data_IF_136977921966
#
_entry.id   IF_136977921966
#
_cell.length_a   1.000
_cell.length_b   1.000
_cell.length_c   1.000
_cell.angle_alpha   90.00
_cell.angle_beta   90.00
_cell.angle_gamma   90.00
#
_symmetry.space_group_name_H-M   'P 1'
#
loop_
_entity.id
_entity.type
_entity.pdbx_description
1 polymer ?
#
# COMPACT_ATOMS: atom_id res chain seq x y z
N UNK A 1 -17.73 -49.53 17.43
CA UNK A 1 -18.36 -48.39 17.05
C UNK A 1 -18.50 -47.14 17.37
N UNK A 2 -17.91 -46.86 18.76
CA UNK A 2 -17.43 -45.94 19.36
C UNK A 2 -16.07 -45.25 18.67
N UNK A 3 -15.33 -45.74 18.54
CA UNK A 3 -13.79 -45.41 17.54
C UNK A 3 -14.10 -45.65 16.06
N UNK A 4 -14.98 -45.97 15.65
CA UNK A 4 -15.06 -45.63 13.84
C UNK A 4 -16.10 -44.46 13.98
N UNK A 5 -16.95 -44.13 14.38
CA UNK A 5 -17.85 -42.71 14.64
C UNK A 5 -16.82 -41.97 14.79
N UNK A 6 -16.22 -41.80 15.62
CA UNK A 6 -14.90 -40.72 16.10
C UNK A 6 -13.95 -40.34 15.12
N UNK A 7 -13.72 -41.56 14.50
CA UNK A 7 -12.59 -41.79 12.77
C UNK A 7 -13.07 -40.48 12.05
N UNK A 8 -14.65 -41.09 12.01
CA UNK A 8 -15.48 -40.50 10.93
C UNK A 8 -15.41 -38.90 11.09
N UNK A 9 -15.67 -38.19 12.57
CA UNK A 9 -15.79 -37.43 12.87
C UNK A 9 -14.55 -36.16 12.41
N UNK A 10 -13.37 -37.12 12.49
CA UNK A 10 -11.39 -36.35 12.95
C UNK A 10 -12.02 -36.84 11.09
N UNK A 11 -12.62 -36.96 9.92
CA UNK A 11 -12.27 -37.42 8.90
C UNK A 11 -13.31 -36.25 8.13
N UNK A 12 -14.51 -35.62 8.86
CA UNK A 12 -15.24 -34.81 8.30
C UNK A 12 -15.05 -33.45 9.19
N UNK A 13 -14.02 -33.06 9.35
CA UNK A 13 -13.14 -31.92 10.00
C UNK A 13 -11.98 -31.33 8.98
N UNK A 14 -11.65 -31.43 8.13
CA UNK A 14 -10.80 -31.04 7.56
C UNK A 14 -11.38 -29.62 6.30
N UNK A 15 -12.83 -29.90 6.47
CA UNK A 15 -13.07 -28.66 5.17
C UNK A 15 -13.15 -27.44 5.67
N UNK A 16 -12.73 -27.21 7.09
CA UNK A 16 -12.54 -25.90 7.96
C UNK A 16 -11.56 -24.99 8.26
N UNK A 17 -10.45 -25.80 7.12
CA UNK A 17 -9.01 -24.88 7.38
C UNK A 17 -9.05 -24.13 5.78
N UNK A 18 -9.08 -23.57 6.19
CA UNK A 18 -9.30 -22.04 4.98
C UNK A 18 -7.46 -21.88 5.22
N UNK A 19 -6.90 -22.16 4.10
CA UNK A 19 -5.33 -21.77 4.22
C UNK A 19 -5.43 -20.39 3.50
N UNK A 20 -5.07 -19.43 4.61
CA UNK A 20 -5.17 -17.95 4.55
C UNK A 20 -3.61 -17.99 4.03
N UNK A 21 -2.95 -17.86 2.52
CA UNK A 21 -1.88 -17.55 2.19
C UNK A 21 -1.78 -16.15 1.69
N UNK A 22 -2.75 -15.39 1.60
CA UNK A 22 -3.30 -14.27 1.00
C UNK A 22 -3.92 -13.20 0.02
N UNK A 23 -3.98 -12.77 0.25
CA UNK A 23 -5.18 -11.52 -0.22
C UNK A 23 -4.31 -10.22 -0.94
N UNK A 24 -4.44 -9.98 -2.16
CA UNK A 24 -4.53 -9.16 -3.02
C UNK A 24 -5.66 -8.48 -3.17
N UNK A 25 -6.27 -7.35 -2.57
CA UNK A 25 -7.31 -6.56 -3.14
C UNK A 25 -7.10 -5.83 -4.26
N UNK A 26 -6.39 -4.96 -4.48
CA UNK A 26 -6.31 -3.43 -5.43
C UNK A 26 -4.76 -3.43 -5.41
N UNK A 27 -4.28 -2.54 -6.61
CA UNK A 27 -3.23 -1.58 -6.53
C UNK A 27 -3.50 -0.05 -7.22
N UNK A 28 -3.36 0.94 -6.79
CA UNK A 28 -3.02 1.98 -7.29
C UNK A 28 -2.66 2.34 -8.61
N UNK A 29 -3.48 3.30 -9.07
CA UNK A 29 -2.76 3.21 -11.39
C UNK A 29 -2.79 5.02 -11.58
N UNK A 30 -1.95 5.18 -12.54
CA UNK A 30 -2.02 6.43 -13.31
C UNK A 30 -3.81 6.95 -14.12
N UNK A 31 -3.85 7.85 -14.42
CA UNK A 31 -4.51 8.02 -15.25
C UNK A 31 -3.89 7.97 -16.90
N UNK A 32 -4.52 7.45 -17.50
CA UNK A 32 -4.42 7.10 -18.99
C UNK A 32 -5.14 7.62 -19.68
N UNK A 33 -4.34 8.03 -20.83
CA UNK A 33 -5.21 8.25 -22.53
C UNK A 33 -5.64 7.42 -22.82
N UNK A 34 -6.57 7.08 -23.15
CA UNK A 34 -7.69 6.07 -24.29
C UNK A 34 -7.10 6.06 -25.77
N UNK A 35 -6.81 7.46 -26.13
CA UNK A 35 -5.93 7.58 -27.54
C UNK A 35 -4.97 7.88 -27.23
N UNK A 36 -4.08 7.84 -28.45
CA UNK A 36 -2.89 8.77 -28.57
C UNK A 36 -3.12 9.90 -28.32
N UNK A 37 -2.04 10.85 -27.89
CA UNK A 37 -2.35 12.48 -27.38
C UNK A 37 -0.97 12.91 -27.32
N UNK A 38 -0.83 14.84 -28.11
CA UNK A 38 0.39 15.22 -27.64
C UNK A 38 0.28 16.09 -26.29
N UNK A 39 -1.05 15.66 -25.20
CA UNK A 39 -0.76 15.95 -23.88
C UNK A 39 -0.16 15.58 -22.87
N UNK A 40 0.67 16.45 -22.24
CA UNK A 40 1.72 15.44 -21.34
C UNK A 40 1.59 16.01 -20.02
N UNK A 41 2.23 15.22 -19.16
CA UNK A 41 2.10 15.18 -17.58
C UNK A 41 3.78 16.17 -17.39
N UNK A 42 2.75 17.48 -16.72
CA UNK A 42 3.57 18.74 -16.66
C UNK A 42 4.53 18.25 -14.90
N UNK A 43 2.99 17.91 -13.91
CA UNK A 43 3.51 17.96 -12.64
C UNK A 43 2.80 16.43 -12.07
N UNK A 44 3.02 15.73 -11.09
CA UNK A 44 2.13 14.99 -10.75
C UNK A 44 2.61 15.10 -9.02
N UNK A 45 1.71 15.42 -7.71
CA UNK A 45 1.41 14.80 -6.43
C UNK A 45 1.19 13.72 -6.57
N UNK A 46 1.61 12.35 -5.92
CA UNK A 46 0.66 11.26 -5.55
C UNK A 46 1.05 11.08 -4.41
N UNK A 47 -0.32 11.18 -3.92
CA UNK A 47 -0.21 10.98 -1.90
C UNK A 47 -0.93 9.76 -1.79
N UNK A 48 0.18 8.47 -1.03
CA UNK A 48 -0.54 7.47 -0.64
C UNK A 48 -0.81 7.28 0.91
N UNK A 49 -1.88 7.02 1.66
CA UNK A 49 -2.02 7.22 2.86
C UNK A 49 -2.83 5.89 3.52
N UNK A 50 -1.54 5.15 4.36
CA UNK A 50 -2.59 3.79 5.36
C UNK A 50 -3.03 4.35 6.04
N UNK A 51 -4.49 3.96 6.38
CA UNK A 51 -5.43 4.28 7.39
C UNK A 51 -5.97 2.95 7.97
N UNK A 52 -5.40 2.71 9.43
CA UNK A 52 -5.64 1.81 10.20
C UNK A 52 -5.06 0.45 10.00
N UNK A 53 -4.32 -0.04 9.09
CA UNK A 53 -3.98 -1.20 8.51
C UNK A 53 -5.00 -1.98 7.95
N UNK A 54 -6.06 -0.96 7.08
CA UNK A 54 -7.44 -1.68 6.44
C UNK A 54 -7.53 -1.32 5.03
N UNK A 55 -7.18 0.29 4.92
CA UNK A 55 -7.33 0.80 3.50
C UNK A 55 -6.29 1.75 3.36
N UNK A 56 -5.52 2.01 1.92
CA UNK A 56 -4.59 3.08 1.22
C UNK A 56 -5.30 4.23 0.82
N UNK A 57 -5.65 5.37 1.65
CA UNK A 57 -6.09 6.81 1.03
C UNK A 57 -5.28 7.12 -0.27
N UNK A 58 -5.78 7.14 -1.39
CA UNK A 58 -5.01 7.81 -2.73
C UNK A 58 -5.28 9.39 -3.32
N UNK A 59 -4.51 10.08 -2.91
CA UNK A 59 -4.67 11.66 -3.79
C UNK A 59 -3.81 12.07 -4.92
N UNK A 60 -4.33 12.14 -6.03
CA UNK A 60 -3.30 12.55 -7.13
C UNK A 60 -4.07 13.58 -7.66
N UNK A 61 -2.74 14.46 -7.83
CA UNK A 61 -2.85 16.05 -8.10
C UNK A 61 -1.86 15.89 -9.94
N UNK A 62 -2.87 16.57 -10.89
CA UNK A 62 -1.87 16.48 -11.64
C UNK A 62 -2.03 17.84 -12.74
N UNK A 63 -1.15 18.36 -12.99
CA UNK A 63 -0.57 19.49 -14.34
C UNK A 63 -0.63 18.94 -15.36
N UNK A 64 -1.50 18.75 -16.41
CA UNK A 64 -1.80 18.50 -17.81
C UNK A 64 -1.29 19.60 -18.62
N UNK A 65 -0.37 19.92 -19.77
CA UNK A 65 -0.29 20.60 -20.81
C UNK A 65 -0.90 20.23 -22.02
N UNK A 66 -2.12 20.83 -22.62
CA UNK A 66 -2.32 20.52 -24.01
C UNK A 66 -1.61 21.51 -25.14
N UNK A 67 -0.44 21.60 -25.92
CA UNK A 67 0.05 22.21 -26.98
C UNK A 67 -0.90 22.41 -27.99
N UNK A 68 -2.03 22.05 -28.65
CA UNK A 68 -2.77 22.48 -29.57
C UNK A 68 -4.23 22.80 -28.78
N UNK A 69 -5.31 22.90 -29.99
CA UNK A 69 -6.36 23.38 -29.79
C UNK A 69 -7.06 22.72 -28.69
N UNK A 70 -8.36 23.29 -28.16
CA UNK A 70 -9.12 22.67 -26.69
C UNK A 70 -9.00 21.08 -27.53
N UNK A 71 -9.45 19.94 -26.92
CA UNK A 71 -10.11 18.80 -27.37
C UNK A 71 -10.38 17.91 -26.46
N UNK A 72 -11.53 17.29 -26.13
CA UNK A 72 -12.37 16.08 -25.36
C UNK A 72 -11.56 14.44 -25.77
N UNK A 73 -11.35 13.93 -24.56
CA UNK A 73 -10.52 12.81 -24.45
C UNK A 73 -11.33 12.02 -23.44
N UNK A 74 -11.89 10.46 -24.16
CA UNK A 74 -11.31 9.56 -22.78
C UNK A 74 -10.71 9.26 -22.32
N UNK A 75 -10.50 9.71 -21.03
CA UNK A 75 -9.39 9.14 -19.82
C UNK A 75 -10.08 8.13 -19.00
N UNK A 76 -8.72 7.36 -18.79
CA UNK A 76 -9.36 5.87 -18.15
C UNK A 76 -8.57 6.12 -16.89
N UNK A 77 -8.91 4.85 -16.22
CA UNK A 77 -7.99 4.75 -14.69
C UNK A 77 -8.63 3.03 -14.90
N UNK A 78 -7.08 2.15 -15.07
CA UNK A 78 -7.03 0.99 -14.70
C UNK A 78 -7.31 0.44 -13.16
N UNK A 79 -8.45 -0.47 -13.00
CA UNK A 79 -8.25 -1.12 -11.34
C UNK A 79 -8.34 -2.52 -11.81
N UNK A 80 -6.60 -3.27 -11.05
CA UNK A 80 -6.73 -4.30 -11.61
C UNK A 80 -7.34 -5.25 -11.03
N UNK A 81 -8.15 -6.61 -10.75
CA UNK A 81 -8.94 -7.26 -10.13
C UNK A 81 -8.53 -8.20 -9.02
N UNK A 82 -8.65 -8.19 -8.08
CA UNK A 82 -8.40 -9.26 -6.77
C UNK A 82 -8.07 -10.56 -6.57
N UNK A 83 -7.31 -10.94 -6.35
CA UNK A 83 -6.19 -12.24 -6.16
C UNK A 83 -5.74 -13.02 -4.63
N UNK A 84 -6.40 -14.15 -5.08
CA UNK A 84 -5.97 -14.90 -3.47
C UNK A 84 -7.26 -15.39 -2.59
N UNK A 85 -7.13 -14.83 -1.53
CA UNK A 85 -8.10 -15.66 -0.57
C UNK A 85 -8.99 -14.46 -0.33
N UNK A 86 -9.68 -14.11 -1.43
CA UNK A 86 -10.99 -12.59 -1.27
C UNK A 86 -11.65 -13.02 -2.39
N UNK A 87 -12.70 -12.38 -2.17
CA UNK A 87 -13.69 -12.52 -3.29
C UNK A 87 -13.65 -11.68 -4.78
N UNK A 88 -12.84 -12.00 -5.62
CA UNK A 88 -13.15 -11.16 -7.05
C UNK A 88 -14.39 -10.79 -7.47
N UNK A 89 -15.72 -11.29 -7.67
CA UNK A 89 -16.71 -10.74 -7.83
C UNK A 89 -16.65 -9.05 -7.98
N UNK A 90 -17.89 -8.44 -8.86
CA UNK A 90 -17.95 -6.81 -8.73
C UNK A 90 -19.35 -6.84 -7.84
N UNK A 91 -18.43 -5.31 -6.89
CA UNK A 91 -19.61 -5.22 -5.96
C UNK A 91 -20.37 -4.05 -6.91
N UNK A 92 -21.50 -3.72 -6.82
CA UNK A 92 -22.53 -2.90 -7.34
C UNK A 92 -21.82 -2.59 -8.80
N UNK A 93 -21.62 -3.33 -9.73
CA UNK A 93 -20.85 -3.06 -11.08
C UNK A 93 -19.57 -2.52 -10.69
N UNK A 94 -18.86 -2.15 -9.56
CA UNK A 94 -17.93 -1.48 -9.54
C UNK A 94 -16.74 -2.72 -8.75
N UNK A 95 -15.44 -2.41 -8.61
CA UNK A 95 -14.37 -2.93 -7.96
C UNK A 95 -14.60 -3.32 -6.67
N UNK A 96 -15.06 -4.52 -6.38
CA UNK A 96 -15.12 -4.61 -4.68
C UNK A 96 -14.26 -4.29 -3.25
N UNK A 97 -13.13 -4.17 -3.54
CA UNK A 97 -11.99 -3.54 -2.77
C UNK A 97 -11.63 -2.04 -3.20
N UNK A 98 -12.22 -1.56 -4.12
CA UNK A 98 -11.76 0.28 -4.48
C UNK A 98 -13.59 0.62 -4.47
N UNK A 99 -12.96 2.18 -3.22
CA UNK A 99 -13.95 2.79 -3.19
C UNK A 99 -13.85 3.84 -3.14
N UNK A 100 -14.91 5.18 -3.60
CA UNK A 100 -14.94 6.89 -2.95
C UNK A 100 -13.95 7.50 -4.17
N UNK A 101 -13.79 6.32 -5.63
CA UNK A 101 -13.43 7.12 -6.61
C UNK A 101 -13.91 8.42 -6.90
N UNK A 102 -13.40 9.44 -7.47
CA UNK A 102 -13.58 10.95 -8.01
C UNK A 102 -12.43 11.29 -8.49
N UNK A 103 -13.26 12.47 -9.52
CA UNK A 103 -12.24 13.11 -10.43
C UNK A 103 -12.64 14.66 -10.71
N UNK A 104 -11.95 15.32 -10.45
CA UNK A 104 -12.15 16.94 -10.34
C UNK A 104 -10.98 17.58 -12.19
N UNK A 105 -11.70 17.91 -12.80
CA UNK A 105 -11.15 18.89 -13.84
C UNK A 105 -11.27 20.34 -13.77
N UNK A 106 -10.31 20.79 -13.85
CA UNK A 106 -10.09 22.76 -13.34
C UNK A 106 -11.51 22.99 -12.50
N UNK A 107 -11.46 22.14 -11.43
CA UNK A 107 -12.41 22.68 -9.90
C UNK A 107 -13.86 21.69 -10.91
N UNK A 108 -13.76 21.50 -12.04
CA UNK A 108 -15.63 20.70 -12.44
C UNK A 108 -15.30 19.45 -11.78
N UNK A 109 -16.12 19.03 -10.96
CA UNK A 109 -16.54 17.38 -11.05
C UNK A 109 -17.26 16.95 -11.80
N UNK A 110 -16.09 15.62 -12.46
CA UNK A 110 -16.98 14.32 -13.45
C UNK A 110 -17.45 13.45 -13.03
N UNK A 111 -18.41 12.99 -14.25
CA UNK A 111 -19.46 11.70 -13.90
C UNK A 111 -18.28 10.57 -14.61
N UNK A 112 -17.92 9.36 -14.33
CA UNK A 112 -17.38 8.30 -14.71
C UNK A 112 -18.09 7.38 -15.01
N UNK A 113 -18.04 6.29 -15.73
CA UNK A 113 -18.60 5.03 -15.96
C UNK A 113 -17.12 4.08 -15.75
N UNK A 114 -18.22 2.93 -15.28
CA UNK A 114 -16.67 1.56 -15.56
C UNK A 114 -17.07 0.92 -16.43
N UNK A 115 -16.29 0.08 -17.01
CA UNK A 115 -16.27 -0.51 -18.14
C UNK A 115 -15.64 -2.31 -17.70
N UNK A 116 -16.03 -3.44 -17.64
CA UNK A 116 -15.59 -4.45 -17.68
C UNK A 116 -14.51 -4.80 -19.17
N UNK A 117 -12.96 -4.87 -18.45
CA UNK A 117 -12.21 -6.00 -19.70
C UNK A 117 -11.66 -6.75 -19.71
N UNK A 118 -10.95 -7.40 -20.64
CA UNK A 118 -10.79 -8.60 -20.69
C UNK A 118 -9.03 -8.97 -20.07
N UNK A 119 -8.42 -7.59 -21.12
CA UNK A 119 -6.74 -7.21 -21.25
C UNK A 119 -6.31 -6.06 -21.23
N UNK A 120 -4.99 -6.23 -21.33
CA UNK A 120 -4.63 -4.49 -21.22
C UNK A 120 -5.16 -4.26 -22.77
N UNK A 121 -5.21 -4.60 -23.98
CA UNK A 121 -5.48 -4.20 -25.21
C UNK A 121 -6.90 -4.22 -25.17
N UNK A 122 -7.77 -3.72 -24.18
CA UNK A 122 -9.06 -3.18 -24.35
C UNK A 122 -9.26 -1.65 -24.96
N UNK A 123 -8.37 -1.29 -25.37
CA UNK A 123 -8.58 0.21 -25.57
C UNK A 123 -7.86 0.03 -27.32
N UNK A 124 -9.04 0.51 -28.10
CA UNK A 124 -8.96 0.48 -30.00
C UNK A 124 -9.07 1.88 -30.10
N UNK A 125 -8.61 2.37 -30.04
CA UNK A 125 -8.61 3.78 -31.56
C UNK A 125 -9.67 4.90 -30.71
N UNK A 126 -9.34 5.40 -28.97
CA UNK A 126 -10.13 5.87 -28.58
C UNK A 126 -11.47 5.10 -28.08
N UNK A 127 -11.52 4.25 -28.42
CA UNK A 127 -12.91 2.97 -28.01
C UNK A 127 -12.36 1.94 -26.62
N UNK A 128 -13.28 1.76 -25.83
CA UNK A 128 -13.29 0.89 -24.71
C UNK A 128 -14.27 -0.45 -25.31
N UNK A 129 -13.00 -1.23 -25.37
CA UNK A 129 -13.61 -2.83 -25.70
C UNK A 129 -14.05 -3.52 -24.43
N UNK A 130 -15.70 -2.88 -23.96
CA UNK A 130 -15.77 -3.83 -22.66
C UNK A 130 -16.23 -5.11 -23.19
N UNK A 131 -16.01 -5.45 -22.41
CA UNK A 131 -16.97 -7.20 -21.92
C UNK A 131 -18.46 -6.46 -22.22
N UNK A 132 -19.40 -7.76 -22.66
CA UNK A 132 -20.67 -7.71 -22.71
C UNK A 132 -20.92 -8.80 -21.56
N UNK A 133 -21.06 -8.35 -20.19
CA UNK A 133 -21.24 -9.09 -18.97
C UNK A 133 -21.97 -10.11 -18.97
N UNK A 134 -23.20 -10.00 -19.74
CA UNK A 134 -24.27 -11.03 -19.77
C UNK A 134 -23.49 -12.04 -20.84
N UNK A 135 -23.06 -11.74 -21.75
CA UNK A 135 -22.61 -13.29 -23.18
C UNK A 135 -21.57 -13.57 -22.39
N UNK A 136 -20.49 -12.87 -21.47
CA UNK A 136 -19.66 -13.15 -20.66
C UNK A 136 -19.40 -14.49 -20.53
N UNK A 137 -18.64 -15.01 -21.26
CA UNK A 137 -18.09 -16.43 -20.95
C UNK A 137 -16.72 -17.19 -19.66
N UNK A 138 -16.39 -15.91 -19.65
CA UNK A 138 -15.30 -16.40 -18.33
C UNK A 138 -15.77 -16.23 -16.89
N UNK A 139 -14.93 -16.35 -16.07
CA UNK A 139 -15.02 -16.49 -14.82
C UNK A 139 -15.69 -14.83 -14.20
N UNK A 140 -16.17 -14.95 -13.18
CA UNK A 140 -17.07 -13.75 -13.07
C UNK A 140 -17.41 -13.78 -11.49
N UNK A 141 -17.12 -15.10 -10.42
CA UNK A 141 -17.28 -14.82 -8.78
C UNK A 141 -15.80 -16.17 -8.47
N UNK A 142 -15.73 -15.64 -7.22
CA UNK A 142 -14.73 -16.70 -6.43
C UNK A 142 -13.21 -15.86 -6.81
N UNK A 143 -12.38 -16.36 -6.21
CA UNK A 143 -11.13 -15.87 -6.13
C UNK A 143 -10.00 -15.24 -7.25
N UNK A 144 -10.62 -15.86 -8.56
CA UNK A 144 -10.21 -15.15 -9.91
C UNK A 144 -11.18 -14.67 -10.85
N UNK A 145 -11.22 -13.70 -11.07
CA UNK A 145 -11.95 -13.47 -12.38
C UNK A 145 -11.38 -13.04 -13.59
N UNK A 146 -11.93 -13.11 -14.82
CA UNK A 146 -11.20 -13.43 -16.35
C UNK A 146 -11.34 -11.58 -16.54
N UNK A 147 -11.89 -10.48 -16.03
CA UNK A 147 -11.64 -8.81 -16.62
C UNK A 147 -11.29 -8.40 -15.21
N UNK A 148 -10.70 -7.28 -15.70
CA UNK A 148 -10.67 -6.38 -14.89
C UNK A 148 -11.52 -4.89 -15.12
N UNK A 149 -10.98 -3.69 -14.34
CA UNK A 149 -12.33 -2.11 -14.14
C UNK A 149 -11.36 -1.13 -15.11
N UNK A 150 -12.42 -0.61 -16.00
CA UNK A 150 -11.62 0.56 -16.18
C UNK A 150 -12.80 1.71 -15.89
N UNK A 151 -12.38 2.46 -14.98
CA UNK A 151 -13.32 3.76 -14.70
C UNK A 151 -12.35 4.74 -15.73
N UNK A 152 -13.85 5.60 -16.05
CA UNK A 152 -13.03 6.20 -17.47
C UNK A 152 -14.26 7.22 -17.68
N UNK A 153 -13.97 8.57 -18.07
CA UNK A 153 -14.48 9.94 -17.96
C UNK A 153 -14.50 10.61 -19.80
N UNK A 154 -15.02 11.31 -19.86
CA UNK A 154 -14.32 12.39 -20.75
C UNK A 154 -14.17 13.64 -20.11
N UNK A 155 -12.87 14.36 -20.57
CA UNK A 155 -12.26 15.36 -20.21
C UNK A 155 -12.31 16.33 -21.29
N UNK A 156 -12.39 17.68 -20.84
CA UNK A 156 -12.24 18.66 -22.36
C UNK A 156 -10.95 19.95 -21.76
N UNK A 157 -9.99 18.90 -22.58
CA UNK A 157 -8.66 20.15 -22.41
C UNK A 157 -8.74 21.57 -22.79
N UNK A 158 -8.62 22.18 -22.82
CA UNK A 158 -8.49 23.74 -23.02
C UNK A 158 -7.09 23.68 -23.49
N UNK A 159 -6.63 24.63 -24.19
CA UNK A 159 -4.93 24.45 -24.75
C UNK A 159 -4.38 25.41 -23.44
N UNK A 160 -3.37 24.74 -23.48
CA UNK A 160 -2.31 24.50 -21.95
C UNK A 160 -2.97 24.07 -20.76
N UNK A 161 -2.82 24.76 -20.14
CA UNK A 161 -2.34 24.01 -18.39
C UNK A 161 -3.76 23.51 -18.20
N UNK A 162 -3.72 22.47 -17.61
CA UNK A 162 -5.29 21.70 -17.17
C UNK A 162 -4.80 21.04 -15.61
N UNK A 163 -5.96 21.46 -14.54
CA UNK A 163 -5.83 21.15 -13.54
C UNK A 163 -6.40 19.72 -13.12
N UNK A 164 -5.77 18.19 -13.28
CA UNK A 164 -7.05 17.26 -12.64
C UNK A 164 -6.57 16.88 -11.63
N UNK A 165 -7.56 16.80 -10.33
CA UNK A 165 -7.17 16.02 -9.45
C UNK A 165 -8.68 14.64 -9.65
N UNK A 166 -8.05 13.34 -8.86
CA UNK A 166 -8.57 12.27 -8.29
C UNK A 166 -7.96 11.87 -7.03
N UNK A 167 -8.96 11.15 -6.64
CA UNK A 167 -9.34 10.80 -5.19
C UNK A 167 -9.58 9.14 -5.10
N UNK A 168 -8.97 8.51 -4.85
CA UNK A 168 -10.00 6.91 -3.81
C UNK A 168 -9.41 5.99 -3.27
N UNK A 169 -9.71 5.30 -2.79
CA UNK A 169 -9.41 3.89 -1.61
C UNK A 169 -9.28 3.37 -1.82
N UNK A 170 -8.96 1.94 -1.60
CA UNK A 170 -8.45 0.69 -1.94
C UNK A 170 -8.03 -0.40 -0.36
N UNK A 171 -8.46 -1.32 -0.48
CA UNK A 171 -8.13 -1.83 0.98
C UNK A 171 -7.21 -2.92 0.59
N UNK A 172 -5.89 -2.57 1.88
CA UNK A 172 -4.42 -2.93 1.69
C UNK A 172 -4.76 -4.16 1.64
N UNK A 173 -3.61 -4.89 1.18
CA UNK A 173 -3.60 -6.36 0.75
C UNK A 173 -2.04 -6.52 1.69
N UNK A 174 -2.37 -8.07 2.46
CA UNK A 174 -1.52 -8.69 3.17
C UNK A 174 -1.13 -10.37 3.02
N UNK A 175 -0.66 -10.87 3.79
CA UNK A 175 -0.15 -12.42 3.67
C UNK A 175 0.30 -12.90 4.78
N UNK A 176 0.53 -14.18 5.01
CA UNK A 176 1.44 -14.37 5.63
C UNK A 176 2.54 -14.07 6.15
N UNK A 177 3.53 -13.43 4.84
CA UNK A 177 4.79 -12.98 4.71
C UNK A 177 4.44 -10.94 4.97
N UNK A 178 3.57 -11.04 4.78
CA UNK A 178 3.43 -9.35 5.27
C UNK A 178 2.01 -9.19 5.91
N UNK A 179 2.76 -8.07 6.70
CA UNK A 179 1.39 -7.52 7.76
C UNK A 179 0.30 -6.96 7.03
N UNK A 180 1.76 -5.73 5.73
CA UNK A 180 0.60 -5.18 4.34
C UNK A 180 1.40 -5.37 3.71
N UNK A 181 0.86 -4.95 2.19
CA UNK A 181 1.33 -4.84 0.61
C UNK A 181 0.47 -3.96 0.62
N UNK A 182 1.18 -3.14 -0.66
CA UNK A 182 0.54 -2.19 -1.50
C UNK A 182 0.99 -1.66 -2.88
N UNK A 183 0.36 -1.15 -3.45
CA UNK A 183 1.30 -1.13 -5.12
C UNK A 183 0.58 0.01 -5.77
N UNK A 184 1.30 0.67 -6.31
CA UNK A 184 0.93 2.04 -7.77
C UNK A 184 1.84 1.73 -9.09
N UNK A 185 0.87 1.18 -10.03
CA UNK A 185 1.54 1.26 -11.42
C UNK A 185 1.86 3.22 -11.78
N UNK A 186 3.12 2.90 -11.88
CA UNK A 186 3.27 4.67 -12.48
C UNK A 186 4.42 4.48 -13.72
N UNK A 187 4.23 2.96 -14.47
CA UNK A 187 4.83 3.30 -15.70
C UNK A 187 4.17 4.01 -16.82
N UNK A 188 2.11 3.56 -16.33
CA UNK A 188 1.34 3.51 -17.52
C UNK A 188 1.52 5.84 -17.77
N UNK A 189 2.44 6.16 -16.92
CA UNK A 189 3.07 7.28 -17.21
C UNK A 189 3.29 8.12 -18.48
N UNK A 190 3.71 6.69 -19.01
CA UNK A 190 4.69 7.16 -19.83
C UNK A 190 3.51 6.94 -21.78
N UNK A 191 2.21 6.66 -21.34
CA UNK A 191 1.01 6.87 -22.16
C UNK A 191 0.69 8.18 -22.34
N UNK A 192 1.36 9.21 -22.05
CA UNK A 192 0.95 10.84 -21.95
C UNK A 192 1.99 11.07 -22.94
N UNK A 193 1.89 12.20 -23.90
CA UNK A 193 2.69 12.70 -24.34
C UNK A 193 3.91 13.04 -23.69
N UNK A 194 4.54 13.58 -24.29
CA UNK A 194 6.42 13.16 -23.96
C UNK A 194 6.86 11.89 -22.59
N UNK A 195 6.20 11.33 -22.73
CA UNK A 195 6.34 9.77 -22.23
C UNK A 195 7.22 9.51 -20.83
N UNK A 196 7.01 10.64 -19.76
CA UNK A 196 7.67 11.14 -18.40
C UNK A 196 6.57 11.97 -17.89
N UNK A 197 7.17 12.52 -16.44
CA UNK A 197 6.22 13.06 -15.80
C UNK A 197 7.19 14.34 -15.65
N UNK A 198 7.40 15.75 -15.92
CA UNK A 198 8.44 16.84 -15.61
C UNK A 198 8.29 16.99 -14.10
N UNK A 199 7.64 17.31 -13.39
CA UNK A 199 7.87 16.94 -12.15
C UNK A 199 6.59 15.85 -11.30
N UNK A 200 8.04 15.51 -10.89
CA UNK A 200 7.22 14.48 -9.86
C UNK A 200 7.35 13.96 -8.11
N UNK A 201 6.17 14.46 -7.51
CA UNK A 201 6.57 14.13 -6.27
C UNK A 201 5.61 12.76 -5.91
N UNK A 202 5.96 11.96 -4.99
CA UNK A 202 5.52 10.75 -4.08
C UNK A 202 5.64 10.86 -2.30
N UNK A 203 4.23 11.03 -1.82
CA UNK A 203 4.31 11.32 -0.59
C UNK A 203 3.55 9.83 0.26
N UNK A 204 4.48 9.27 0.61
CA UNK A 204 3.61 8.11 1.74
C UNK A 204 4.06 7.78 2.87
N UNK A 205 2.70 8.18 3.58
CA UNK A 205 2.51 8.35 4.88
C UNK A 205 1.75 6.70 5.47
N UNK A 206 2.36 6.32 5.92
CA UNK A 206 2.31 5.11 6.83
C UNK A 206 1.55 4.91 8.06
N UNK A 207 1.82 6.28 8.69
CA UNK A 207 1.35 6.07 9.94
C UNK A 207 2.63 6.40 10.58
N UNK A 208 2.47 6.56 12.29
CA UNK A 208 4.06 7.03 12.94
C UNK A 208 3.94 5.25 14.00
N UNK A 209 5.26 5.06 14.14
CA UNK A 209 5.80 4.24 14.50
C UNK A 209 6.04 2.59 13.64
N UNK A 210 6.13 3.09 11.83
CA UNK A 210 6.12 2.15 11.37
C UNK A 210 7.38 1.63 11.08
N UNK A 211 7.54 0.53 10.72
CA UNK A 211 8.66 -0.85 9.67
C UNK A 211 8.27 -0.94 8.50
N UNK A 212 9.07 -0.44 7.06
CA UNK A 212 8.58 -0.87 6.19
C UNK A 212 9.79 -0.74 5.19
N UNK A 213 9.47 -1.05 3.70
CA UNK A 213 10.31 -1.48 2.32
C UNK A 213 9.49 -0.77 1.70
N UNK A 214 10.37 -0.39 0.24
CA UNK A 214 10.08 0.25 -0.96
C UNK A 214 11.03 -0.92 -1.68
N UNK A 215 10.70 -1.23 -2.82
CA UNK A 215 11.75 -2.30 -3.97
C UNK A 215 11.95 -1.06 -5.05
N UNK A 216 13.57 -0.98 -4.46
CA UNK A 216 14.25 -0.40 -5.70
C UNK A 216 13.99 -0.63 -7.45
N UNK A 217 12.74 -0.15 -7.76
CA UNK A 217 12.31 -0.64 -9.14
C UNK A 217 12.74 0.95 -9.67
N UNK A 218 12.44 2.34 -9.09
CA UNK A 218 12.61 3.91 -9.27
C UNK A 218 13.68 4.55 -9.23
N UNK A 219 14.23 4.32 -8.36
CA UNK A 219 15.11 4.84 -7.57
C UNK A 219 16.48 4.09 -6.72
N UNK A 220 17.38 4.75 -6.65
CA UNK A 220 18.82 3.89 -6.47
C UNK A 220 19.00 4.10 -5.04
N UNK A 221 18.93 4.75 -4.23
CA UNK A 221 19.43 4.78 -2.45
C UNK A 221 18.60 5.63 -1.66
N UNK A 222 18.61 6.04 -0.66
CA UNK A 222 17.82 7.15 0.73
C UNK A 222 18.68 8.31 0.04
N UNK A 223 19.02 8.49 -0.39
CA UNK A 223 19.96 10.16 -1.00
C UNK A 223 18.27 10.50 -1.55
N UNK A 224 17.61 9.91 -2.27
CA UNK A 224 16.50 10.35 -3.09
C UNK A 224 15.31 10.48 -2.89
N UNK A 225 15.58 10.31 -1.33
CA UNK A 225 14.06 9.91 -0.08
C UNK A 225 14.19 11.16 0.81
N UNK A 226 13.69 11.96 1.15
CA UNK A 226 13.61 13.00 2.30
C UNK A 226 12.61 11.97 3.29
N UNK A 227 12.97 11.92 4.64
CA UNK A 227 11.95 11.44 5.64
C UNK A 227 11.54 13.32 6.78
N UNK A 228 10.22 13.35 6.34
CA UNK A 228 9.64 14.47 6.65
C UNK A 228 8.78 14.49 8.06
N UNK A 229 9.57 14.25 9.02
CA UNK A 229 9.28 13.90 10.25
C UNK A 229 10.82 13.18 11.56
N UNK A 230 10.22 12.19 11.87
CA UNK A 230 11.80 11.34 12.71
C UNK A 230 11.65 9.90 12.33
N UNK A 231 12.69 9.70 11.55
CA UNK A 231 12.99 8.11 11.26
C UNK A 231 14.37 8.09 10.66
N UNK A 232 14.50 6.59 10.46
CA UNK A 232 15.83 6.59 9.42
C UNK A 232 15.78 5.25 8.52
N UNK A 233 16.72 4.76 7.42
CA UNK A 233 16.96 4.05 6.96
C UNK A 233 17.64 3.22 6.69
N UNK A 234 17.30 2.19 6.28
CA UNK A 234 18.73 0.83 6.17
C UNK A 234 18.30 0.27 4.63
N UNK A 235 19.13 -0.13 3.59
CA UNK A 235 19.32 -0.72 2.59
C UNK A 235 19.05 -2.57 2.68
N UNK A 236 18.27 -2.74 2.01
CA UNK A 236 17.87 -4.23 2.00
C UNK A 236 19.01 -5.04 0.82
N UNK A 237 19.13 -6.22 1.07
CA UNK A 237 19.74 -6.69 -0.31
C UNK A 237 18.55 -8.12 -0.85
N UNK A 238 18.38 -7.74 -1.52
CA UNK A 238 17.56 -9.06 -2.55
C UNK A 238 18.00 -10.46 -2.78
N UNK A 239 17.53 -11.15 -2.56
CA UNK A 239 18.07 -12.43 -3.08
C UNK A 239 17.15 -13.64 -3.90
N UNK A 240 16.93 -13.93 -5.20
CA UNK A 240 16.48 -14.80 -5.81
C UNK A 240 16.32 -15.78 -4.79
N UNK A 241 14.46 -16.49 -4.89
CA UNK A 241 14.19 -17.05 -4.40
C UNK A 241 13.92 -17.15 -3.00
N UNK A 242 13.92 -15.72 -2.56
CA UNK A 242 13.96 -15.78 -1.43
C UNK A 242 12.52 -14.54 -0.64
N UNK A 243 12.01 -14.66 0.50
CA UNK A 243 11.55 -13.39 1.23
C UNK A 243 11.47 -12.12 0.01
N UNK A 244 12.68 -11.69 0.37
CA UNK A 244 12.51 -10.49 -0.09
C UNK A 244 13.81 -10.52 -1.63
N UNK A 245 12.87 -10.93 -2.66
CA UNK A 245 13.55 -10.91 -3.91
C UNK A 245 13.92 -10.04 -4.30
N UNK A 246 14.18 -8.54 -4.35
CA UNK A 246 14.74 -7.24 -5.07
C UNK A 246 15.44 -6.50 -3.72
N UNK A 247 16.02 -5.64 -4.15
CA UNK A 247 16.85 -4.83 -3.51
C UNK A 247 15.55 -3.64 -3.17
N UNK A 248 15.65 -3.12 -1.53
CA UNK A 248 14.45 -2.47 -1.14
C UNK A 248 15.22 -1.50 -0.05
N UNK A 249 14.45 -0.37 0.03
CA UNK A 249 15.01 0.80 1.31
C UNK A 249 14.16 0.54 2.24
N UNK A 250 14.82 -0.07 3.28
CA UNK A 250 13.80 0.21 4.61
C UNK A 250 14.17 1.38 5.40
N UNK A 251 12.48 1.68 5.80
CA UNK A 251 12.54 2.98 6.50
C UNK A 251 11.74 2.17 8.48
N UNK A 252 12.42 3.24 8.81
CA UNK A 252 12.12 3.44 10.45
C UNK A 252 11.49 4.45 10.85
N UNK A 253 10.16 4.28 10.15
CA UNK A 253 9.21 6.14 10.37
C UNK A 253 8.94 5.71 11.95
N UNK A 254 9.42 6.40 13.10
CA UNK A 254 8.77 6.70 14.47
C UNK A 254 7.73 8.10 14.24
N UNK A 255 8.07 8.62 13.57
CA UNK A 255 6.47 9.72 13.10
C UNK A 255 6.86 10.62 11.57
N UNK A 256 5.76 11.33 10.74
CA UNK A 256 5.89 11.43 9.94
C UNK A 256 5.91 10.84 8.61
N UNK A 257 5.93 11.16 7.63
CA UNK A 257 6.04 10.31 6.00
C UNK A 257 7.17 10.68 5.47
N UNK A 258 7.08 9.77 4.26
CA UNK A 258 8.64 9.57 3.16
C UNK A 258 7.87 10.65 2.16
N UNK A 259 8.92 10.91 1.55
CA UNK A 259 9.10 11.42 0.45
C UNK A 259 9.79 11.73 -0.80
N UNK A 260 9.32 11.16 -1.99
CA UNK A 260 10.40 11.19 -3.14
C UNK A 260 10.50 11.94 -4.08
N UNK A 261 10.97 12.99 -4.81
CA UNK A 261 10.97 13.82 -5.84
C UNK A 261 11.92 13.78 -7.14
N UNK A 262 11.66 14.03 -7.81
CA UNK A 262 11.81 13.83 -9.35
C UNK A 262 11.79 14.77 -10.70
N UNK A 263 12.64 15.66 -11.20
CA UNK A 263 12.52 16.28 -12.21
C UNK A 263 12.58 15.12 -13.60
N UNK A 264 12.32 15.22 -14.50
CA UNK A 264 11.76 14.53 -15.77
C UNK A 264 11.84 13.26 -15.38
N UNK A 265 11.28 12.56 -14.68
CA UNK A 265 10.68 11.60 -13.85
C UNK A 265 10.29 10.19 -15.27
N UNK A 266 11.22 9.35 -15.61
CA UNK A 266 10.99 8.41 -16.52
C UNK A 266 10.69 6.68 -15.67
N UNK A 267 9.41 6.21 -15.52
CA UNK A 267 9.13 5.47 -14.73
C UNK A 267 9.54 3.93 -15.17
N UNK A 268 10.75 3.77 -14.83
CA UNK A 268 11.42 2.27 -15.70
C UNK A 268 10.53 1.13 -14.41
N UNK A 269 10.28 0.92 -13.40
CA UNK A 269 9.21 0.30 -12.63
C UNK A 269 7.92 0.90 -11.79
N UNK A 270 7.23 0.05 -11.22
CA UNK A 270 6.28 0.49 -10.48
C UNK A 270 6.47 0.29 -8.92
N UNK A 271 6.12 0.91 -8.19
CA UNK A 271 5.77 0.98 -6.71
C UNK A 271 5.44 -0.09 -6.04
N UNK A 272 5.70 -0.62 -5.02
CA UNK A 272 5.61 -1.83 -4.36
C UNK A 272 6.16 -1.26 -3.04
N UNK A 273 5.57 -1.53 -2.10
CA UNK A 273 5.55 -0.97 -0.29
C UNK A 273 5.11 -2.08 0.30
N UNK A 274 5.67 -2.79 1.12
CA UNK A 274 5.38 -3.88 2.35
C UNK A 274 5.96 -3.94 3.57
N UNK A 275 5.10 -4.16 4.46
CA UNK A 275 5.70 -4.34 5.74
C UNK A 275 5.92 -6.00 6.35
N UNK A 276 7.13 -6.67 6.41
CA UNK A 276 6.82 -8.14 6.80
C UNK A 276 6.73 -8.18 8.43
N UNK A 277 5.99 -9.59 8.13
CA UNK A 277 5.53 -9.72 9.47
C UNK A 277 6.27 -10.15 10.49
N UNK A 278 6.25 -9.96 11.67
CA UNK A 278 7.06 -10.42 12.87
C UNK A 278 7.11 -11.85 13.53
N UNK A 279 6.83 -13.01 12.27
CA UNK A 279 5.98 -14.43 12.86
C UNK A 279 7.27 -15.55 13.46
N UNK A 280 6.98 -15.95 14.02
CA UNK A 280 8.18 -17.34 13.89
C UNK A 280 9.19 -16.89 15.39
N UNK A 281 9.34 -15.38 15.46
CA UNK A 281 10.45 -14.97 16.49
C UNK A 281 10.52 -15.30 17.61
N UNK A 282 11.85 -16.73 17.88
CA UNK A 282 11.45 -16.95 19.50
C UNK A 282 12.00 -16.09 20.60
N UNK A 283 11.97 -16.49 22.16
CA UNK A 283 12.19 -15.41 22.84
C UNK A 283 12.05 -14.32 23.29
N UNK A 284 11.51 -13.20 22.27
CA UNK A 284 11.51 -11.95 22.24
C UNK A 284 13.01 -11.78 21.50
N UNK A 285 13.76 -11.80 20.54
CA UNK A 285 14.73 -11.75 19.85
C UNK A 285 14.45 -10.25 18.89
N UNK A 286 13.13 -10.60 18.92
CA UNK A 286 12.85 -8.89 17.78
C UNK A 286 11.43 -8.63 18.47
N UNK A 287 11.36 -7.08 18.75
CA UNK A 287 10.03 -6.62 19.19
C UNK A 287 9.76 -5.71 17.74
N UNK A 288 8.53 -5.61 17.54
CA UNK A 288 8.37 -4.99 16.04
C UNK A 288 8.07 -3.12 16.46
N UNK A 289 8.46 -2.30 15.40
CA UNK A 289 8.13 -1.25 15.71
C UNK A 289 6.58 -0.84 15.71
N UNK A 290 5.60 -1.54 14.64
CA UNK A 290 4.63 -1.13 14.49
C UNK A 290 3.64 -1.89 15.39
N UNK A 291 2.74 -1.10 15.90
CA UNK A 291 1.80 -1.60 17.09
C UNK A 291 0.51 -2.27 16.47
N UNK A 292 0.84 -1.99 14.70
CA UNK A 292 -0.27 -3.34 14.66
C UNK A 292 0.41 -4.68 14.19
N UNK A 293 1.55 -4.78 14.82
CA UNK A 293 2.11 -6.66 14.82
C UNK A 293 2.06 -6.88 16.49
N UNK A 294 0.75 -6.05 17.00
CA UNK A 294 1.39 -6.62 18.62
C UNK A 294 0.63 -8.07 18.84
N UNK A 295 -0.35 -8.10 17.81
CA UNK A 295 -1.00 -9.66 18.27
C UNK A 295 -0.17 -10.80 17.83
N UNK A 296 1.25 -10.30 17.09
CA UNK A 296 1.93 -12.04 16.80
C UNK A 296 3.05 -11.81 17.82
N UNK A 297 2.91 -10.96 19.11
CA UNK A 297 3.89 -11.17 20.23
C UNK A 297 3.68 -12.28 21.17
N UNK A 298 4.80 -12.89 21.35
CA UNK A 298 4.28 -14.17 22.15
C UNK A 298 4.36 -13.63 23.53
N UNK A 299 4.05 -14.13 24.76
CA UNK A 299 3.09 -14.08 25.95
C UNK A 299 4.45 -14.15 26.74
N UNK A 300 4.74 -13.44 27.65
CA UNK A 300 5.77 -13.34 28.48
C UNK A 300 6.47 -14.81 29.58
N UNK A 301 7.54 -15.37 29.55
CA UNK A 301 7.57 -16.64 30.00
C UNK A 301 8.52 -15.82 31.35
N UNK A 302 9.33 -14.20 31.50
CA UNK A 302 10.47 -13.96 32.77
C UNK A 302 9.81 -13.01 33.20
N UNK A 303 10.01 -12.32 34.22
CA UNK A 303 9.69 -10.78 34.70
C UNK A 303 10.55 -9.65 33.97
N UNK A 304 11.77 -10.10 33.24
CA UNK A 304 12.16 -9.08 31.95
C UNK A 304 11.42 -9.22 31.30
N UNK A 305 11.18 -10.59 30.32
CA UNK A 305 10.14 -10.45 29.17
C UNK A 305 9.03 -9.49 29.31
N UNK A 306 8.54 -9.49 30.45
CA UNK A 306 7.10 -8.25 31.01
C UNK A 306 7.61 -7.14 30.88
N UNK A 307 8.88 -6.85 31.69
CA UNK A 307 9.07 -5.63 31.56
C UNK A 307 9.62 -4.92 29.90
N UNK A 308 10.05 -5.86 29.19
CA UNK A 308 9.80 -5.23 27.83
C UNK A 308 8.79 -4.91 27.23
N UNK A 309 7.49 -5.89 27.57
CA UNK A 309 6.76 -5.37 26.82
C UNK A 309 5.73 -4.30 27.11
N UNK A 310 6.22 -4.15 28.95
CA UNK A 310 5.70 -3.04 29.28
C UNK A 310 6.55 -1.17 28.85
N UNK A 311 7.85 -1.59 28.74
CA UNK A 311 8.19 -0.37 28.35
C UNK A 311 8.22 0.00 26.38
N UNK A 312 7.62 -1.47 26.32
CA UNK A 312 7.67 -0.74 24.32
C UNK A 312 7.00 0.49 23.70
N UNK A 313 5.93 0.62 24.38
CA UNK A 313 5.67 1.90 23.50
C UNK A 313 6.32 3.26 24.12
N UNK A 314 7.05 2.92 25.26
CA UNK A 314 7.95 4.22 25.89
C UNK A 314 9.29 4.18 24.34
N UNK A 315 9.75 3.08 24.65
CA UNK A 315 10.86 2.32 23.24
C UNK A 315 10.68 3.26 22.11
N UNK A 316 9.43 2.67 21.17
CA UNK A 316 9.01 3.41 19.91
C UNK A 316 9.38 4.97 20.06
N UNK A 317 9.10 5.68 21.03
CA UNK A 317 9.05 6.60 21.55
C UNK A 317 10.63 7.72 21.34
N UNK A 318 11.98 6.75 22.13
CA UNK A 318 12.88 6.62 22.04
C UNK A 318 13.20 6.85 23.55
N UNK A 319 12.75 6.66 24.60
CA UNK A 319 13.01 6.54 25.49
C UNK A 319 14.05 5.73 26.44
N UNK A 320 15.27 6.62 26.63
CA UNK A 320 16.42 6.31 26.96
C UNK A 320 16.47 5.52 28.50
N UNK A 321 16.44 4.27 28.46
CA UNK A 321 16.31 3.75 29.61
C UNK A 321 17.86 3.74 30.39
N UNK A 322 17.49 3.93 31.60
CA UNK A 322 18.61 3.61 32.64
C UNK A 322 18.99 2.18 33.44
N UNK A 323 18.23 1.58 33.36
CA UNK A 323 18.12 -0.06 33.61
C UNK A 323 19.10 -0.57 32.63
N UNK A 324 20.76 -1.10 32.54
CA UNK A 324 21.53 -1.65 31.63
C UNK A 324 20.58 -2.68 30.74
N UNK A 325 20.23 -3.91 31.19
CA UNK A 325 19.13 -4.80 30.50
C UNK A 325 18.18 -4.41 29.58
N UNK A 326 17.38 -3.38 29.84
CA UNK A 326 16.03 -2.67 29.01
C UNK A 326 17.31 -2.01 28.14
N UNK A 327 18.08 -1.26 28.59
CA UNK A 327 18.94 -0.41 27.87
C UNK A 327 19.47 -1.12 26.24
N UNK A 328 20.48 -2.05 26.72
CA UNK A 328 20.95 -3.06 25.26
C UNK A 328 19.89 -3.59 24.64
N UNK A 329 18.48 -4.26 25.14
CA UNK A 329 17.91 -5.00 24.11
C UNK A 329 17.58 -3.99 23.15
N UNK A 330 16.47 -2.77 23.74
CA UNK A 330 16.66 -1.78 22.86
C UNK A 330 17.44 -1.07 22.03
N UNK A 331 18.09 -0.64 21.99
CA UNK A 331 19.39 -0.35 21.47
C UNK A 331 19.90 -1.60 20.41
N UNK A 332 19.43 -2.57 20.68
CA UNK A 332 19.91 -3.78 19.77
C UNK A 332 18.88 -3.89 18.87
N UNK A 333 17.92 -2.72 18.56
CA UNK A 333 16.31 -2.98 18.15
C UNK A 333 16.91 -1.93 16.55
N UNK A 334 16.83 -2.66 15.54
CA UNK A 334 17.22 -1.92 14.10
C UNK A 334 16.59 -0.75 14.24
N UNK A 335 14.96 -0.40 14.52
CA UNK A 335 14.43 0.58 14.59
C UNK A 335 14.44 1.58 15.65
N UNK A 336 14.71 1.33 16.42
CA UNK A 336 14.84 2.34 18.24
C UNK A 336 16.10 3.46 17.45
N UNK A 337 15.41 4.74 18.22
CA UNK A 337 15.89 6.05 17.81
C UNK A 337 15.66 6.36 19.20
N UNK A 338 16.81 6.78 20.07
CA UNK A 338 17.05 7.16 21.24
C UNK A 338 16.41 8.42 21.41
N UNK A 339 15.64 9.34 21.84
CA UNK A 339 15.20 11.07 22.11
C UNK A 339 15.71 11.52 23.59
N UNK A 340 16.77 12.24 23.93
CA UNK A 340 17.31 12.82 25.01
C UNK A 340 16.22 13.61 25.44
N UNK A 341 15.00 13.85 24.80
CA UNK A 341 13.82 15.08 24.81
C UNK A 341 12.75 14.24 25.56
N UNK A 342 12.66 13.25 24.57
CA UNK A 342 11.31 12.37 25.24
C UNK A 342 11.33 11.88 26.86
N UNK A 343 10.16 12.35 28.07
CA UNK A 343 9.40 12.23 28.99
C UNK A 343 8.37 11.41 28.76
N UNK A 344 8.58 10.01 29.68
CA UNK A 344 7.38 9.30 29.47
C UNK A 344 6.37 9.74 29.78
N UNK A 345 4.81 9.56 28.88
CA UNK A 345 3.67 10.15 29.74
C UNK A 345 2.56 8.99 28.99
N UNK A 346 2.22 8.10 29.81
CA UNK A 346 1.44 7.13 29.52
C UNK A 346 -0.20 7.90 28.87
N UNK A 347 -0.53 9.38 29.67
CA UNK A 347 -1.90 9.66 28.33
C UNK A 347 -1.38 9.81 27.00
N UNK A 348 -0.18 10.07 26.86
CA UNK A 348 0.25 10.42 25.16
C UNK A 348 0.18 9.01 24.27
N UNK A 349 -0.05 7.66 25.20
CA UNK A 349 -0.11 6.29 24.20
C UNK A 349 -1.29 6.74 24.01
N UNK A 350 -1.66 5.96 22.43
CA UNK A 350 -2.64 5.53 21.51
C UNK A 350 -3.62 4.99 22.57
N UNK A 351 -4.96 4.86 22.23
CA UNK A 351 -5.63 3.81 23.15
C UNK A 351 -5.37 2.35 23.08
N UNK A 352 -4.81 1.55 21.99
CA UNK A 352 -4.29 0.36 22.32
C UNK A 352 -2.78 0.20 22.67
N UNK A 353 -1.71 1.45 22.88
CA UNK A 353 -0.31 1.16 23.56
C UNK A 353 -1.20 1.29 25.10
N UNK A 354 -2.51 2.08 25.28
CA UNK A 354 -2.83 2.34 26.81
C UNK A 354 -3.20 0.74 27.62
N UNK A 355 -4.06 0.15 26.66
CA UNK A 355 -4.19 -1.01 26.48
C UNK A 355 -3.30 -2.41 27.00
N UNK A 356 -2.39 -2.33 25.80
CA UNK A 356 -1.24 -2.98 26.07
C UNK A 356 -0.10 -2.64 27.28
N UNK A 357 -0.12 -1.75 27.53
CA UNK A 357 0.70 -1.01 28.99
C UNK A 357 -0.06 -1.04 30.47
N UNK A 358 -1.21 -1.68 30.51
CA UNK A 358 -2.08 -2.33 32.01
C UNK A 358 -2.19 -3.55 31.61
N UNK A 359 -1.99 -4.40 30.57
CA UNK A 359 -1.71 -5.22 30.04
C UNK A 359 -0.99 -6.20 31.30
N UNK A 360 0.45 -5.13 30.73
CA UNK A 360 1.73 -5.75 30.97
C UNK A 360 2.52 -4.89 32.37
N UNK A 361 1.58 -4.23 33.22
CA UNK A 361 1.42 -3.48 34.17
C UNK A 361 2.06 -4.61 35.04
#
# INVERSE_FOLDING_TARGET
>A
MKNLALLILLMLLPNLILANDGAFFAKGNQLIPISETDISVKKEILTLKKIKNQYIEVTVYYEFFNPKEAKTLTVGFEAFSPQGDVEGAPKNGKHPYMSDFTVELNQAKLNYKVAYVFDSLYNKSGKIKAIDFKNFEGNKSGNYVDFFYVYHFEAHFKKGLNIIRHTYKYDVSGSIDYNYDFEYALSPAKRWGNNQIDDFTLIIDNGDFETFSINKSFFKDASEWKIDGVGKTENVKGAPNSFIERDALKFHIQKGKVIFKKINFKPNGDLFVYAVNSIGVQDFAYLPHSYYQSGNIAEPKTEFQKKLLKNLPFARRGYIFQNPELKSYYEDLDWYIPDPKYIPNVNLLTPEEKKWYEKWK
#
